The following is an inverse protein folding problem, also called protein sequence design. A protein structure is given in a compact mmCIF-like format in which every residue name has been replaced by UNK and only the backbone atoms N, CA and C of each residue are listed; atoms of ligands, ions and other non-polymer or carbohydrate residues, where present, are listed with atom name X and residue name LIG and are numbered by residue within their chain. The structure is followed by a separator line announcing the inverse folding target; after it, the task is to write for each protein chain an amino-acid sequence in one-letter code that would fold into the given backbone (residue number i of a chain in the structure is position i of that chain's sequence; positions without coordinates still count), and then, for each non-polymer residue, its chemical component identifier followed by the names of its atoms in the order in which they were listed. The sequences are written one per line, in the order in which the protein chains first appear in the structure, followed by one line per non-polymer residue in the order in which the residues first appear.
data_IF_775503248968
#
_entry.id   IF_775503248968
#
_cell.length_a   1.000
_cell.length_b   1.000
_cell.length_c   1.000
_cell.angle_alpha   90.00
_cell.angle_beta   90.00
_cell.angle_gamma   90.00
#
_symmetry.space_group_name_H-M   'P 1'
#
loop_
_entity.id
_entity.type
_entity.pdbx_description
1 polymer ?
#
# COMPACT_ATOMS: atom_id res chain seq x y z
N UNK A 1 -67.44 -3.48 24.23
CA UNK A 1 -67.34 -4.75 23.43
C UNK A 1 -65.72 -4.76 22.97
N UNK A 2 -64.95 -6.06 22.87
CA UNK A 2 -63.98 -6.83 23.10
C UNK A 2 -63.23 -5.68 21.51
N UNK A 3 -64.15 -5.47 20.75
CA UNK A 3 -63.47 -4.75 19.19
C UNK A 3 -63.09 -3.64 19.82
N UNK A 4 -63.70 -2.35 20.38
CA UNK A 4 -63.26 -1.23 21.01
C UNK A 4 -61.89 -1.41 21.77
N UNK A 5 -61.82 -2.47 22.47
CA UNK A 5 -60.47 -2.74 23.38
C UNK A 5 -59.46 -3.26 22.46
N UNK A 6 -59.57 -4.16 21.34
CA UNK A 6 -58.42 -4.63 20.56
C UNK A 6 -58.43 -3.32 19.28
N UNK A 7 -59.56 -2.23 19.13
CA UNK A 7 -58.88 -1.16 18.40
C UNK A 7 -58.20 0.09 19.05
N UNK A 8 -58.62 -0.07 20.36
CA UNK A 8 -57.54 1.21 21.02
C UNK A 8 -56.25 0.43 21.16
N UNK A 9 -55.56 -0.93 21.24
CA UNK A 9 -54.70 -1.28 21.75
C UNK A 9 -53.99 -1.41 20.12
N UNK A 10 -54.69 -1.62 18.97
CA UNK A 10 -54.40 -1.07 17.75
C UNK A 10 -53.93 -0.20 17.35
N UNK A 11 -53.93 1.07 18.04
CA UNK A 11 -53.85 2.59 17.63
C UNK A 11 -52.85 2.96 18.27
N UNK A 12 -52.60 2.27 19.41
CA UNK A 12 -51.51 2.65 20.37
C UNK A 12 -50.48 1.86 20.12
N UNK A 13 -50.01 0.97 19.34
CA UNK A 13 -48.99 0.09 18.86
C UNK A 13 -48.64 0.89 17.52
N UNK A 14 -49.46 1.28 16.48
CA UNK A 14 -49.15 1.88 15.69
C UNK A 14 -48.84 3.52 15.84
N UNK A 15 -49.03 4.03 16.99
CA UNK A 15 -48.21 5.23 17.42
C UNK A 15 -47.34 5.16 18.19
N UNK A 16 -46.70 3.86 18.94
CA UNK A 16 -45.50 3.62 19.10
C UNK A 16 -44.56 3.45 18.12
N UNK A 17 -45.21 2.42 16.97
CA UNK A 17 -44.29 2.41 16.08
C UNK A 17 -44.24 3.68 15.48
N UNK A 18 -44.30 4.38 15.08
CA UNK A 18 -44.04 5.85 14.14
C UNK A 18 -42.86 6.61 15.21
N UNK A 19 -43.35 6.21 16.55
CA UNK A 19 -42.36 7.11 17.24
C UNK A 19 -40.81 6.25 17.09
N UNK A 20 -40.59 5.30 17.10
CA UNK A 20 -39.70 4.56 17.08
C UNK A 20 -38.49 4.87 15.73
N UNK A 21 -39.40 5.02 14.17
CA UNK A 21 -38.97 5.14 13.55
C UNK A 21 -37.49 6.19 13.16
N UNK A 22 -37.49 7.35 13.93
CA UNK A 22 -37.01 8.22 13.60
C UNK A 22 -35.93 8.29 14.87
N UNK A 23 -35.74 7.32 15.72
CA UNK A 23 -34.21 7.61 16.87
C UNK A 23 -33.56 6.95 16.37
N UNK A 24 -33.67 5.83 15.13
CA UNK A 24 -32.99 5.26 14.68
C UNK A 24 -32.04 5.80 13.40
N UNK A 25 -32.83 7.08 13.16
CA UNK A 25 -31.90 7.81 11.73
C UNK A 25 -31.35 8.62 12.22
N UNK A 26 -31.19 8.80 13.41
CA UNK A 26 -29.86 10.50 13.85
C UNK A 26 -28.63 9.92 13.41
N UNK A 27 -28.18 10.39 12.15
CA UNK A 27 -27.00 10.05 11.82
C UNK A 27 -25.83 11.15 12.85
N UNK A 28 -25.01 10.33 13.55
CA UNK A 28 -23.83 11.24 14.38
C UNK A 28 -23.05 11.97 12.96
N UNK A 29 -23.13 12.97 12.77
CA UNK A 29 -22.03 14.23 12.39
C UNK A 29 -20.33 14.03 12.64
N UNK A 30 -19.94 12.71 13.25
CA UNK A 30 -19.09 12.30 13.85
C UNK A 30 -18.58 10.99 13.33
N UNK A 31 -19.59 10.43 12.16
CA UNK A 31 -19.03 9.10 11.83
C UNK A 31 -17.50 9.25 10.83
N UNK A 32 -17.16 8.39 10.94
CA UNK A 32 -15.82 8.41 10.23
C UNK A 32 -15.63 8.09 9.20
N UNK A 33 -16.82 7.81 8.44
CA UNK A 33 -17.36 7.62 6.99
C UNK A 33 -17.89 8.55 6.23
N UNK A 34 -17.28 9.59 5.54
CA UNK A 34 -17.07 10.45 4.74
C UNK A 34 -17.94 9.24 3.14
N UNK A 35 -19.20 9.74 3.15
CA UNK A 35 -20.08 9.67 2.21
C UNK A 35 -19.20 9.81 0.74
N UNK A 36 -18.98 8.45 0.22
CA UNK A 36 -18.16 9.06 -1.23
C UNK A 36 -18.70 9.09 -2.33
N UNK A 37 -19.13 10.85 -2.84
CA UNK A 37 -19.83 11.42 -4.23
C UNK A 37 -19.42 10.47 -4.93
N UNK A 38 -20.25 10.10 -5.66
CA UNK A 38 -20.23 9.28 -6.74
C UNK A 38 -19.79 9.72 -7.99
N UNK A 39 -19.89 11.31 -8.11
CA UNK A 39 -20.16 11.82 -9.31
C UNK A 39 -18.47 11.93 -9.34
N UNK A 40 -17.55 11.81 -8.23
CA UNK A 40 -16.27 11.80 -8.16
C UNK A 40 -15.59 10.33 -8.80
N UNK A 41 -16.04 9.28 -9.13
CA UNK A 41 -16.37 7.86 -9.49
C UNK A 41 -15.95 7.82 -11.12
N UNK A 42 -16.08 8.67 -11.75
CA UNK A 42 -16.37 8.98 -13.31
C UNK A 42 -14.32 8.11 -13.67
N UNK A 43 -14.32 7.10 -14.45
CA UNK A 43 -13.31 6.33 -14.51
C UNK A 43 -12.36 7.14 -15.35
N UNK A 44 -11.28 7.34 -14.67
CA UNK A 44 -10.26 8.43 -15.52
C UNK A 44 -9.64 7.35 -16.27
N UNK A 45 -9.82 8.24 -17.82
CA UNK A 45 -8.98 7.24 -18.67
C UNK A 45 -7.40 6.37 -17.97
N UNK A 46 -7.40 5.35 -18.36
CA UNK A 46 -5.51 4.52 -17.60
C UNK A 46 -5.02 5.11 -18.61
N UNK A 47 -3.45 5.20 -18.27
CA UNK A 47 -2.19 5.75 -18.77
C UNK A 47 -1.35 4.78 -18.41
N UNK A 48 -0.74 4.07 -19.74
CA UNK A 48 0.30 3.30 -19.64
C UNK A 48 1.18 4.38 -19.81
N UNK A 49 2.29 3.57 -18.83
CA UNK A 49 3.41 4.40 -19.20
C UNK A 49 4.97 3.11 -19.17
N UNK A 50 5.92 3.32 -20.00
CA UNK A 50 7.11 2.31 -20.33
C UNK A 50 8.16 3.12 -19.66
N UNK A 51 8.71 2.57 -18.46
CA UNK A 51 10.56 3.37 -18.29
C UNK A 51 11.28 2.37 -18.21
N UNK A 52 11.97 2.70 -18.78
CA UNK A 52 13.59 2.05 -18.84
C UNK A 52 15.02 2.81 -18.15
N UNK A 53 15.88 2.47 -17.34
CA UNK A 53 16.81 2.75 -16.36
C UNK A 53 17.51 1.91 -15.74
N UNK A 54 18.23 2.58 -15.21
CA UNK A 54 19.71 1.25 -14.84
C UNK A 54 19.29 1.51 -13.42
N UNK A 55 19.59 0.45 -12.22
CA UNK A 55 19.39 0.27 -10.84
C UNK A 55 20.76 0.27 -10.55
N UNK A 56 21.78 0.17 -9.64
CA UNK A 56 23.28 0.36 -9.31
C UNK A 56 23.16 0.01 -7.69
N UNK A 57 23.08 -1.27 -7.91
CA UNK A 57 23.52 -2.20 -6.30
C UNK A 57 24.94 -2.30 -6.17
N UNK A 58 25.73 -0.82 -5.49
CA UNK A 58 26.98 -0.95 -4.70
C UNK A 58 27.19 -1.61 -3.47
N UNK A 59 27.59 -2.76 -3.37
CA UNK A 59 27.79 -3.53 -2.21
C UNK A 59 29.06 -3.50 -1.50
N UNK A 60 30.10 -2.54 -2.01
CA UNK A 60 31.14 -2.81 -1.85
C UNK A 60 31.79 -1.25 -1.72
N UNK A 61 33.01 -1.30 -1.39
CA UNK A 61 33.95 0.41 -1.79
C UNK A 61 33.92 1.53 -1.23
N UNK A 62 34.17 2.56 -0.97
CA UNK A 62 34.70 3.49 0.02
C UNK A 62 32.72 4.29 0.35
N UNK A 63 32.11 4.25 -0.76
CA UNK A 63 30.60 4.64 -0.89
C UNK A 63 29.23 3.42 -0.87
N UNK A 64 29.95 2.49 -0.20
CA UNK A 64 28.28 1.37 -0.63
C UNK A 64 26.92 2.18 -0.18
N UNK A 65 26.00 1.54 -1.25
CA UNK A 65 24.45 1.76 -1.16
C UNK A 65 23.69 0.80 -0.94
N UNK A 66 24.78 -0.48 -0.85
CA UNK A 66 23.73 -1.76 -0.31
C UNK A 66 24.14 -2.21 0.48
N UNK A 67 23.65 -2.36 1.79
CA UNK A 67 24.41 -2.78 3.06
C UNK A 67 23.79 -3.50 4.13
N UNK A 68 24.36 -5.23 3.99
CA UNK A 68 23.79 -6.02 5.07
C UNK A 68 23.64 -5.66 6.19
N UNK A 69 22.05 -6.07 6.77
CA UNK A 69 21.64 -5.26 7.98
C UNK A 69 21.59 -6.67 9.18
N UNK A 70 20.84 -8.27 8.00
CA UNK A 70 20.66 -9.19 8.62
C UNK A 70 21.79 -9.91 7.84
N UNK A 71 22.85 -10.71 8.35
CA UNK A 71 23.31 -11.61 7.71
C UNK A 71 22.84 -12.84 7.97
N UNK A 72 23.31 -14.01 6.60
CA UNK A 72 22.63 -15.71 6.71
C UNK A 72 22.89 -16.33 8.45
N UNK A 73 22.41 -16.82 7.79
CA UNK A 73 23.07 -18.03 8.93
C UNK A 73 24.33 -19.29 7.99
N UNK A 74 25.09 -20.10 8.78
CA UNK A 74 25.96 -20.54 8.17
C UNK A 74 25.38 -21.95 7.57
N UNK A 75 24.37 -22.27 8.37
CA UNK A 75 24.00 -23.90 7.27
C UNK A 75 23.46 -22.89 5.83
N UNK A 76 23.24 -21.73 5.92
CA UNK A 76 22.36 -21.09 4.83
C UNK A 76 23.57 -20.19 3.69
N UNK A 77 24.56 -20.50 4.04
CA UNK A 77 25.94 -19.37 3.60
C UNK A 77 25.72 -19.91 1.91
N UNK A 78 25.67 -21.06 1.44
CA UNK A 78 25.43 -20.98 -0.05
C UNK A 78 24.41 -20.61 -0.85
N UNK A 79 23.15 -20.46 -0.16
CA UNK A 79 21.86 -19.85 -0.72
C UNK A 79 21.89 -17.80 -0.24
N UNK A 80 22.31 -17.61 0.94
CA UNK A 80 22.13 -16.38 1.52
C UNK A 80 21.11 -17.15 2.43
N UNK A 81 20.12 -17.48 2.18
CA UNK A 81 18.73 -17.60 2.82
C UNK A 81 18.50 -17.05 3.96
N UNK A 82 18.01 -15.91 4.38
CA UNK A 82 17.62 -15.17 4.97
C UNK A 82 18.63 -13.64 5.75
N UNK A 83 19.07 -13.71 4.50
CA UNK A 83 20.31 -12.71 4.22
C UNK A 83 19.34 -10.76 4.33
N UNK A 84 19.24 -10.35 4.46
CA UNK A 84 18.70 -8.90 4.14
C UNK A 84 19.69 -7.86 4.09
N UNK A 85 19.54 -7.27 2.79
CA UNK A 85 20.68 -6.06 2.61
C UNK A 85 19.39 -4.73 2.73
N UNK A 86 19.67 -3.94 3.27
CA UNK A 86 19.29 -2.31 2.62
C UNK A 86 19.37 -1.68 1.99
N UNK A 87 18.85 -0.69 1.19
CA UNK A 87 19.38 0.01 -0.35
C UNK A 87 18.20 1.13 -0.07
N UNK A 88 19.58 2.07 -0.88
CA UNK A 88 19.60 3.37 -1.29
C UNK A 88 20.32 3.70 -2.77
N UNK A 89 19.77 3.04 -3.24
CA UNK A 89 20.56 2.85 -4.77
C UNK A 89 20.13 3.81 -5.90
N UNK A 90 20.99 4.37 -6.84
CA UNK A 90 20.60 5.23 -7.58
C UNK A 90 19.84 4.68 -8.82
N UNK A 91 19.19 5.24 -9.79
CA UNK A 91 18.40 4.75 -10.75
C UNK A 91 19.01 5.99 -11.72
N UNK A 92 19.64 5.44 -13.12
CA UNK A 92 20.19 6.27 -14.42
C UNK A 92 19.91 6.08 -15.84
N UNK A 93 19.65 7.51 -16.12
CA UNK A 93 19.26 6.59 -17.79
C UNK A 93 20.37 5.63 -18.58
N UNK A 94 21.71 5.50 -18.15
CA UNK A 94 22.63 4.48 -18.66
C UNK A 94 23.15 3.75 -17.64
N UNK A 95 24.11 3.03 -17.92
CA UNK A 95 24.54 1.65 -17.53
C UNK A 95 25.71 2.10 -16.96
N UNK A 96 26.18 3.31 -16.92
CA UNK A 96 27.48 3.92 -16.20
C UNK A 96 26.59 4.82 -14.68
N UNK A 97 27.75 4.67 -14.19
CA UNK A 97 27.32 5.17 -12.61
C UNK A 97 27.44 6.69 -13.41
N UNK A 98 28.02 6.90 -13.96
CA UNK A 98 28.30 8.71 -14.10
C UNK A 98 27.34 9.49 -15.37
N UNK A 99 26.24 8.30 -15.35
CA UNK A 99 25.23 9.24 -16.01
C UNK A 99 24.24 9.68 -15.31
N UNK A 100 23.28 10.42 -16.10
CA UNK A 100 22.24 11.15 -15.13
C UNK A 100 21.21 10.28 -14.46
N UNK A 101 21.56 10.78 -13.19
CA UNK A 101 20.33 10.39 -12.22
C UNK A 101 19.41 11.13 -12.21
N UNK A 102 18.19 10.15 -12.33
CA UNK A 102 16.81 10.32 -12.48
C UNK A 102 15.90 10.19 -11.54
N UNK A 103 16.55 9.00 -10.18
CA UNK A 103 15.98 8.66 -8.83
C UNK A 103 16.21 7.90 -8.74
N UNK A 104 15.95 7.44 -7.83
CA UNK A 104 16.58 5.92 -6.13
C UNK A 104 15.38 4.74 -6.00
N UNK A 105 16.09 3.67 -5.88
CA UNK A 105 15.74 3.15 -5.38
C UNK A 105 15.75 2.58 -3.78
N UNK A 106 14.75 3.00 -2.98
CA UNK A 106 14.59 2.90 -1.51
C UNK A 106 14.09 1.60 -0.77
N UNK A 107 14.66 0.59 0.19
CA UNK A 107 14.05 -0.14 0.36
C UNK A 107 15.20 -1.37 0.94
N UNK A 108 14.70 -2.54 0.89
CA UNK A 108 15.50 -3.72 1.02
C UNK A 108 15.50 -5.25 0.22
N UNK A 109 16.33 -6.14 0.27
CA UNK A 109 15.91 -7.34 -0.12
C UNK A 109 16.51 -8.25 0.42
N UNK A 110 16.09 -9.55 0.25
CA UNK A 110 16.49 -10.57 1.10
C UNK A 110 16.75 -12.17 0.52
N UNK A 111 17.60 -12.86 0.45
CA UNK A 111 17.93 -13.97 0.11
C UNK A 111 16.41 -15.58 0.59
N UNK A 112 15.81 -15.37 0.00
CA UNK A 112 14.11 -15.84 -0.22
C UNK A 112 14.20 -17.95 -0.25
N UNK A 113 15.23 -17.97 -1.06
CA UNK A 113 14.95 -19.50 -0.87
C UNK A 113 15.86 -20.42 -0.62
N UNK A 114 15.84 -21.55 -0.16
CA UNK A 114 16.82 -22.36 0.85
C UNK A 114 17.52 -23.51 -0.02
N UNK A 115 17.30 -23.25 -1.55
CA UNK A 115 17.87 -24.18 -2.46
C UNK A 115 18.30 -23.75 -3.83
N UNK A 116 18.40 -22.24 -3.57
CA UNK A 116 18.99 -21.59 -4.67
C UNK A 116 19.13 -19.82 -4.12
N UNK A 117 19.97 -19.37 -5.52
CA UNK A 117 19.92 -17.87 -5.13
C UNK A 117 18.56 -17.21 -5.76
N UNK A 118 17.70 -16.89 -4.23
CA UNK A 118 16.47 -15.98 -5.25
C UNK A 118 16.28 -14.66 -4.08
N UNK A 119 16.14 -13.73 -4.91
CA UNK A 119 16.16 -12.48 -4.39
C UNK A 119 14.32 -12.05 -4.30
N UNK A 120 13.74 -11.52 -2.89
CA UNK A 120 12.75 -10.94 -2.56
C UNK A 120 13.22 -9.42 -2.37
N UNK A 121 12.16 -8.97 -3.90
CA UNK A 121 12.68 -6.89 -3.98
C UNK A 121 11.83 -6.33 -2.61
N UNK A 122 11.88 -5.92 -1.81
CA UNK A 122 10.75 -4.49 -1.18
C UNK A 122 11.57 -3.36 -1.26
N UNK A 123 10.88 -2.49 -1.86
CA UNK A 123 11.38 -1.31 -2.79
C UNK A 123 10.49 -0.10 -3.36
N UNK A 124 10.98 0.79 -3.16
CA UNK A 124 10.02 2.25 -4.20
C UNK A 124 10.54 2.40 -5.00
N UNK A 125 10.42 3.16 -5.99
CA UNK A 125 10.91 3.72 -7.25
C UNK A 125 10.71 5.25 -6.63
N UNK A 126 11.97 6.08 -6.46
CA UNK A 126 11.21 7.54 -5.95
C UNK A 126 12.34 8.48 -7.11
N UNK A 127 11.36 8.47 -7.93
CA UNK A 127 11.74 9.57 -9.22
C UNK A 127 12.17 10.92 -8.75
N UNK A 128 13.42 11.34 -8.89
CA UNK A 128 13.45 13.13 -8.72
C UNK A 128 13.44 13.87 -9.95
N UNK A 129 13.36 13.16 -11.33
CA UNK A 129 13.68 14.16 -12.63
C UNK A 129 12.32 13.55 -13.20
N UNK A 130 11.53 14.27 -14.43
CA UNK A 130 10.63 14.28 -15.33
C UNK A 130 9.71 14.30 -14.83
N UNK A 131 8.57 13.46 -16.05
CA UNK A 131 6.99 13.89 -15.61
C UNK A 131 6.83 12.85 -14.44
N UNK A 132 7.36 12.22 -13.85
CA UNK A 132 6.66 11.34 -12.51
C UNK A 132 7.36 11.73 -11.36
N UNK A 133 8.72 12.83 -10.94
CA UNK A 133 8.65 13.17 -10.04
C UNK A 133 7.74 14.08 -8.93
#
# INVERSE_FOLDING_TARGET
SMAKLLHFFGTIFILLSLVVFPIIGKKDENSFEKSINKESMSPKREKLSHFRFYFHDILSGTKPTSIMIVPPSKNTAKTGFGIVNMIDNALTLGPNLSSTIIGRAQGFYGSSSLSELSLLMIMNFNFIEGKYC
#
